data_IF_654627155330
#
_entry.id   IF_654627155330
#
_cell.length_a   1.000
_cell.length_b   1.000
_cell.length_c   1.000
_cell.angle_alpha   90.00
_cell.angle_beta   90.00
_cell.angle_gamma   90.00
#
_symmetry.space_group_name_H-M   'P 1'
#
loop_
_entity.id
_entity.type
_entity.pdbx_description
1 polymer ?
#
# COMPACT_ATOMS: atom_id res chain seq x y z
N UNK A 1 5.92 -10.25 -20.75
CA UNK A 1 5.72 -9.18 -19.96
C UNK A 1 5.28 -9.90 -18.68
N UNK A 2 5.70 -9.81 -17.52
CA UNK A 2 4.99 -10.03 -16.64
C UNK A 2 4.72 -9.34 -15.64
N UNK A 3 3.85 -9.32 -14.77
CA UNK A 3 2.79 -8.50 -13.60
C UNK A 3 2.87 -9.25 -12.05
N UNK A 4 3.34 -7.79 -11.02
CA UNK A 4 3.06 -8.66 -10.18
C UNK A 4 2.14 -7.41 -8.94
N UNK A 5 1.03 -8.22 -8.71
CA UNK A 5 -0.12 -7.33 -7.50
C UNK A 5 0.20 -7.38 -6.27
N UNK A 6 0.24 -6.72 -5.49
CA UNK A 6 0.49 -6.38 -3.67
C UNK A 6 -0.68 -5.45 -3.66
N UNK A 7 -1.18 -5.91 -2.21
CA UNK A 7 -1.80 -5.62 -1.41
C UNK A 7 -1.49 -5.29 -0.27
N UNK A 8 -1.48 -3.46 0.49
CA UNK A 8 -1.15 -3.11 1.53
C UNK A 8 -1.99 -2.65 2.19
N UNK A 9 -2.50 -2.66 3.33
CA UNK A 9 -3.36 -2.21 4.42
C UNK A 9 -2.87 -1.08 4.86
N UNK A 10 -3.76 0.41 4.81
CA UNK A 10 -2.74 1.94 5.45
C UNK A 10 -4.25 1.53 6.27
N UNK A 11 -3.42 1.76 7.81
CA UNK A 11 -4.36 2.29 8.97
C UNK A 11 -4.28 3.18 9.39
N UNK A 12 -5.28 3.95 9.90
CA UNK A 12 -5.07 5.13 10.88
C UNK A 12 -4.73 4.73 12.33
N UNK A 13 -3.79 5.36 12.32
CA UNK A 13 -3.03 5.06 13.61
C UNK A 13 -3.98 6.02 14.73
N UNK A 14 -4.32 5.25 15.84
CA UNK A 14 -4.96 5.40 16.67
C UNK A 14 -4.28 6.43 18.10
N UNK A 15 -3.10 6.60 17.66
CA UNK A 15 -2.49 7.51 18.60
C UNK A 15 -0.98 8.32 17.74
N UNK A 16 -0.45 9.23 17.78
CA UNK A 16 0.54 10.08 17.29
C UNK A 16 0.87 9.73 15.75
N UNK A 17 1.60 11.28 15.42
CA UNK A 17 1.92 12.12 13.96
C UNK A 17 2.29 10.94 13.23
N UNK A 18 2.89 9.65 13.68
CA UNK A 18 4.04 9.24 12.78
C UNK A 18 3.29 8.27 11.74
N UNK A 19 3.02 8.17 10.60
CA UNK A 19 2.37 7.11 9.98
C UNK A 19 2.89 5.69 9.28
N UNK A 20 3.25 4.92 10.43
CA UNK A 20 3.92 3.62 10.98
C UNK A 20 3.34 2.57 9.01
N UNK A 21 2.50 2.88 8.61
CA UNK A 21 1.97 2.21 7.59
C UNK A 21 2.48 3.26 6.11
N UNK A 22 2.83 4.06 6.16
CA UNK A 22 3.62 4.79 5.25
C UNK A 22 5.31 4.17 4.79
N UNK A 23 5.97 3.37 5.87
CA UNK A 23 6.90 2.93 5.59
C UNK A 23 6.59 1.58 5.20
N UNK A 24 5.44 0.87 5.47
CA UNK A 24 5.34 -0.40 4.69
C UNK A 24 4.88 -0.12 3.27
N UNK A 25 3.95 0.58 3.17
CA UNK A 25 3.71 0.89 1.24
C UNK A 25 5.26 1.34 0.53
N UNK A 26 6.48 2.17 1.37
CA UNK A 26 7.33 2.26 0.98
C UNK A 26 8.24 1.37 1.05
N UNK A 27 8.45 0.39 1.85
CA UNK A 27 9.35 -1.20 1.84
C UNK A 27 8.54 -1.97 0.65
N UNK A 28 7.29 -1.77 0.36
CA UNK A 28 6.66 -2.93 -1.19
C UNK A 28 7.45 -2.07 -1.89
N UNK A 29 7.14 -1.14 -2.25
CA UNK A 29 7.29 -0.68 -3.59
C UNK A 29 8.86 -0.91 -3.85
N UNK A 30 9.62 -0.30 -2.23
CA UNK A 30 11.22 -0.64 -3.00
C UNK A 30 11.86 -2.32 -2.96
N UNK A 31 11.02 -2.95 -2.73
CA UNK A 31 11.30 -3.83 -3.12
C UNK A 31 10.94 -4.66 -4.07
N UNK A 32 9.98 -4.28 -5.09
CA UNK A 32 9.80 -4.65 -5.84
C UNK A 32 10.76 -3.78 -7.34
N UNK A 33 10.71 -2.69 -6.90
CA UNK A 33 11.89 -2.02 -7.45
C UNK A 33 13.21 -2.51 -7.86
N UNK A 34 13.75 -3.27 -6.32
CA UNK A 34 15.13 -3.76 -6.12
C UNK A 34 15.06 -5.30 -7.23
N UNK A 35 13.50 -5.98 -7.46
CA UNK A 35 13.81 -6.79 -8.18
C UNK A 35 13.49 -6.54 -9.62
N UNK A 36 13.91 -5.13 -9.99
CA UNK A 36 13.49 -5.20 -11.77
C UNK A 36 12.05 -4.79 -12.17
N UNK A 37 11.00 -4.57 -11.06
CA UNK A 37 9.58 -4.56 -11.67
C UNK A 37 9.74 -3.14 -11.26
N UNK A 38 8.59 -2.24 -12.52
CA UNK A 38 8.27 -0.75 -12.40
C UNK A 38 7.09 -0.64 -12.07
N UNK A 39 7.03 0.44 -11.12
CA UNK A 39 4.93 0.06 -10.28
C UNK A 39 4.39 1.08 -11.61
N UNK A 40 3.50 0.42 -12.10
CA UNK A 40 2.35 1.01 -13.52
C UNK A 40 1.40 1.43 -13.03
N UNK A 41 0.89 0.69 -11.49
CA UNK A 41 -0.62 1.72 -11.24
C UNK A 41 -0.47 1.43 -9.64
N UNK A 42 -1.43 2.17 -9.36
CA UNK A 42 -1.56 1.97 -7.96
C UNK A 42 -3.27 2.97 -7.78
N UNK A 43 -4.19 1.57 -7.16
CA UNK A 43 -5.56 1.88 -6.57
C UNK A 43 -5.44 1.82 -5.23
N UNK A 44 -6.40 2.73 -4.76
CA UNK A 44 -6.80 2.57 -3.18
C UNK A 44 -7.99 2.66 -3.27
N UNK A 45 -8.77 1.84 -2.71
CA UNK A 45 -10.04 1.92 -1.78
C UNK A 45 -10.14 1.82 -0.12
N UNK A 46 -10.83 3.02 -0.23
CA UNK A 46 -11.08 3.51 1.62
C UNK A 46 -12.57 2.87 1.65
N UNK A 47 -12.58 1.76 3.17
CA UNK A 47 -13.37 0.99 4.18
C UNK A 47 -13.78 2.21 4.98
N UNK A 48 -14.41 2.85 4.76
CA UNK A 48 -15.00 3.86 6.06
C UNK A 48 -15.40 3.38 7.46
N UNK A 49 -14.70 3.89 8.30
CA UNK A 49 -14.97 3.82 9.67
C UNK A 49 -16.16 2.82 9.77
N UNK A 50 -16.31 1.50 10.56
CA UNK A 50 -17.40 1.07 11.23
C UNK A 50 -17.00 1.59 12.62
N UNK A 51 -17.47 2.35 12.52
CA UNK A 51 -18.12 3.04 14.23
C UNK A 51 -16.89 3.50 15.04
N UNK A 52 -17.59 3.57 16.48
CA UNK A 52 -16.50 4.36 17.90
C UNK A 52 -15.90 3.72 18.47
N UNK A 53 -14.34 3.61 17.68
CA UNK A 53 -13.00 3.23 18.15
C UNK A 53 -12.12 2.91 17.14
N UNK A 54 -12.65 2.63 15.64
CA UNK A 54 -11.81 2.15 14.76
C UNK A 54 -11.36 3.11 13.72
N UNK A 55 -10.53 3.29 13.81
CA UNK A 55 -9.61 4.76 12.14
C UNK A 55 -9.78 3.98 10.98
N UNK A 56 -9.89 4.91 10.13
CA UNK A 56 -9.95 4.38 8.63
C UNK A 56 -9.07 3.01 8.18
N UNK A 57 -9.38 2.54 7.08
CA UNK A 57 -8.71 1.43 6.49
C UNK A 57 -8.42 1.71 5.27
N UNK A 58 -7.56 2.55 4.94
CA UNK A 58 -7.26 2.44 3.25
C UNK A 58 -6.56 1.32 2.52
N UNK A 59 -6.97 0.54 1.99
CA UNK A 59 -6.20 -0.87 1.13
C UNK A 59 -5.90 -0.07 0.05
N UNK A 60 -4.80 -0.27 -0.15
CA UNK A 60 -3.85 0.58 -1.20
C UNK A 60 -3.17 -1.40 -2.64
N UNK A 61 -3.71 -1.12 -3.48
CA UNK A 61 -2.91 -1.97 -4.55
C UNK A 61 -2.61 -1.56 -5.34
N UNK A 62 -1.21 -2.26 -5.57
CA UNK A 62 -0.35 -1.85 -6.56
C UNK A 62 0.21 -2.97 -7.71
N UNK A 63 -0.12 -2.28 -8.52
CA UNK A 63 0.52 -3.22 -9.79
C UNK A 63 2.03 -3.03 -10.72
N UNK A 64 2.35 -3.76 -10.10
CA UNK A 64 3.71 -3.88 -11.12
C UNK A 64 4.01 -4.12 -11.85
N UNK A 65 4.51 -3.89 -13.09
CA UNK A 65 5.35 -4.67 -14.47
C UNK A 65 7.05 -4.62 -14.60
N UNK A 66 7.09 -6.11 -15.23
CA UNK A 66 8.46 -6.19 -15.28
C UNK A 66 9.03 -5.67 -16.35
N UNK A 67 10.26 -4.68 -16.06
CA UNK A 67 11.21 -4.15 -17.39
C UNK A 67 11.53 -5.29 -18.17
N UNK A 68 11.78 -5.90 -18.07
CA UNK A 68 12.69 -7.13 -18.70
C UNK A 68 12.77 -8.83 -18.24
#
# INVERSE_FOLDING_TARGET
>A
MSYVVLQVVLKEKLFGSGSGNLTELEGAINRQAALGYRLHTITTASSGSKGMGGGDRIQATLVFEKLV
#
